data_IF_521050200221
#
_entry.id   IF_521050200221
#
_cell.length_a   1.000
_cell.length_b   1.000
_cell.length_c   1.000
_cell.angle_alpha   90.00
_cell.angle_beta   90.00
_cell.angle_gamma   90.00
#
_symmetry.space_group_name_H-M   'P 1'
#
loop_
_entity.id
_entity.type
_entity.pdbx_description
1 polymer ?
#
# COMPACT_ATOMS: atom_id res chain seq x y z
N UNK A 1 -1.40 5.43 -7.89
CA UNK A 1 -0.07 5.25 -7.37
C UNK A 1 -0.32 5.48 -5.63
N UNK A 2 0.88 5.23 -4.61
CA UNK A 2 0.62 5.83 -3.24
C UNK A 2 1.87 6.92 -3.16
N UNK A 3 2.20 8.09 -4.09
CA UNK A 3 3.06 8.71 -4.09
C UNK A 3 2.43 10.28 -3.82
N UNK A 4 3.05 11.13 -3.16
CA UNK A 4 2.61 12.33 -2.86
C UNK A 4 2.68 13.50 -3.56
N UNK A 5 3.40 13.40 -4.38
CA UNK A 5 3.85 13.96 -5.41
C UNK A 5 3.06 14.01 -6.82
N UNK A 6 2.53 14.59 -7.32
CA UNK A 6 1.71 14.51 -8.49
C UNK A 6 2.79 13.94 -9.84
N UNK A 7 4.06 14.35 -10.23
CA UNK A 7 4.88 13.72 -11.22
C UNK A 7 4.97 12.62 -10.50
N UNK A 8 5.39 12.56 -9.42
CA UNK A 8 5.42 10.82 -8.91
C UNK A 8 4.65 10.04 -9.08
N UNK A 9 3.42 10.52 -8.57
CA UNK A 9 2.06 9.71 -8.80
C UNK A 9 1.79 9.07 -10.57
N UNK A 10 1.83 10.35 -11.13
CA UNK A 10 1.69 9.78 -12.63
C UNK A 10 2.66 9.27 -13.00
N UNK A 11 4.07 8.75 -12.75
CA UNK A 11 4.88 7.69 -13.94
C UNK A 11 4.69 6.64 -13.09
N UNK A 12 4.78 6.14 -11.75
CA UNK A 12 4.38 4.64 -10.89
C UNK A 12 2.78 4.53 -11.89
N UNK A 13 2.08 5.19 -11.91
CA UNK A 13 0.84 4.77 -12.18
C UNK A 13 1.17 4.28 -13.87
N UNK A 14 1.55 5.33 -14.37
CA UNK A 14 1.73 4.49 -15.96
C UNK A 14 2.96 3.32 -16.01
N UNK A 15 3.79 3.27 -15.21
CA UNK A 15 4.43 1.96 -15.03
C UNK A 15 3.88 0.79 -14.45
N UNK A 16 2.27 1.36 -13.42
CA UNK A 16 1.78 0.18 -13.27
C UNK A 16 0.71 -0.53 -14.30
N UNK A 17 0.61 0.54 -15.11
CA UNK A 17 -0.49 0.32 -15.93
C UNK A 17 0.48 -0.58 -17.04
N UNK A 18 1.29 -0.75 -17.47
CA UNK A 18 2.68 -1.60 -17.96
C UNK A 18 2.64 -3.25 -17.58
N UNK A 19 2.82 -2.84 -16.35
CA UNK A 19 2.69 -4.28 -15.66
C UNK A 19 1.59 -5.34 -15.96
N UNK A 20 0.44 -4.56 -16.18
CA UNK A 20 -0.70 -4.92 -16.12
C UNK A 20 -0.86 -6.52 -17.37
N UNK A 21 -0.32 -6.27 -18.25
CA UNK A 21 -0.61 -6.73 -20.04
C UNK A 21 0.94 -7.15 -20.13
N UNK A 22 1.68 -7.26 -19.64
CA UNK A 22 3.47 -7.38 -19.73
C UNK A 22 3.73 -8.50 -19.58
N UNK A 23 2.94 -9.98 -18.88
CA UNK A 23 3.57 -11.23 -18.99
C UNK A 23 2.59 -11.54 -20.78
N UNK A 24 1.62 -11.05 -20.67
CA UNK A 24 1.24 -11.27 -22.56
C UNK A 24 1.78 -10.68 -23.64
N UNK A 25 2.46 -9.53 -23.03
CA UNK A 25 3.60 -8.73 -24.42
C UNK A 25 4.42 -9.68 -24.56
N UNK A 26 5.18 -9.82 -23.58
CA UNK A 26 6.72 -10.67 -23.62
C UNK A 26 6.55 -12.29 -23.86
N UNK A 27 5.21 -12.84 -23.61
CA UNK A 27 4.92 -14.29 -23.57
C UNK A 27 5.80 -15.13 -22.56
N UNK A 28 6.03 -14.30 -21.49
CA UNK A 28 6.97 -14.60 -19.94
C UNK A 28 6.18 -14.18 -19.03
N UNK A 29 6.23 -15.12 -18.02
CA UNK A 29 5.97 -14.61 -16.53
C UNK A 29 6.27 -14.21 -16.09
N UNK A 30 5.96 -12.77 -16.19
CA UNK A 30 6.86 -12.07 -15.07
C UNK A 30 6.29 -11.88 -13.79
N UNK A 31 5.76 -12.83 -13.21
CA UNK A 31 5.45 -12.94 -11.60
C UNK A 31 4.54 -11.85 -11.09
N UNK A 32 4.55 -10.69 -11.60
CA UNK A 32 3.19 -9.65 -11.35
C UNK A 32 1.82 -10.16 -10.29
N UNK A 33 2.02 -10.22 -9.11
CA UNK A 33 0.97 -10.65 -8.39
C UNK A 33 0.34 -9.42 -7.29
N UNK A 34 -0.53 -8.96 -7.69
CA UNK A 34 -1.30 -7.39 -6.74
C UNK A 34 -1.85 -8.34 -5.39
N UNK A 35 -1.03 -8.66 -4.05
CA UNK A 35 -1.25 -9.23 -3.08
C UNK A 35 -1.32 -7.95 -1.74
N UNK A 36 -1.61 -6.82 -2.40
CA UNK A 36 -1.63 -5.26 -1.54
C UNK A 36 -0.01 -4.80 -0.71
N UNK A 37 -0.23 -4.32 -0.28
CA UNK A 37 0.86 -3.61 0.41
C UNK A 37 0.26 -2.66 1.84
N UNK A 38 1.56 -3.10 3.07
CA UNK A 38 1.12 -2.49 4.02
C UNK A 38 2.17 -1.58 4.37
N UNK A 39 1.68 -0.22 4.98
CA UNK A 39 2.96 0.13 5.95
C UNK A 39 2.72 0.36 7.18
N UNK A 40 3.01 0.10 8.12
CA UNK A 40 2.74 -0.24 9.35
C UNK A 40 2.84 1.42 10.40
N UNK A 41 2.28 1.79 11.02
CA UNK A 41 2.65 3.21 12.26
C UNK A 41 2.57 2.53 13.25
N UNK A 42 3.58 3.20 13.79
CA UNK A 42 4.09 2.14 15.06
C UNK A 42 4.17 3.96 16.27
N UNK A 43 3.64 5.06 15.97
CA UNK A 43 3.92 6.28 16.49
C UNK A 43 2.50 7.25 15.85
N UNK A 44 2.26 8.32 16.66
CA UNK A 44 0.89 9.31 16.54
C UNK A 44 1.46 9.82 15.50
N UNK A 45 2.90 10.52 15.17
CA UNK A 45 3.09 10.91 14.07
C UNK A 45 2.62 10.47 12.89
N UNK A 46 3.01 9.36 12.77
CA UNK A 46 2.83 8.12 11.18
C UNK A 46 1.50 8.05 11.26
N UNK A 47 1.02 7.92 12.25
CA UNK A 47 -0.67 7.63 11.59
C UNK A 47 -1.26 8.94 11.69
N UNK A 48 -0.96 10.11 11.67
CA UNK A 48 -1.70 11.55 11.00
C UNK A 48 -0.97 11.61 9.57
N UNK A 49 -0.10 11.40 9.46
CA UNK A 49 0.84 10.90 8.07
C UNK A 49 -0.40 10.14 7.23
N UNK A 50 -0.30 8.96 7.74
CA UNK A 50 -0.82 7.70 6.56
C UNK A 50 -1.92 8.49 6.61
N UNK A 51 -2.66 8.87 7.53
CA UNK A 51 -4.26 9.29 7.18
C UNK A 51 -4.42 10.67 6.41
N UNK A 52 -3.52 11.77 6.66
CA UNK A 52 -3.39 12.87 5.64
C UNK A 52 -3.05 12.04 4.34
N UNK A 53 -1.80 11.30 3.80
CA UNK A 53 -1.81 10.17 2.13
C UNK A 53 -3.19 9.75 2.23
N UNK A 54 -4.21 9.04 2.84
CA UNK A 54 -5.26 8.04 2.66
C UNK A 54 -6.22 9.29 1.76
N UNK A 55 -6.52 10.35 2.54
CA UNK A 55 -7.63 11.42 2.27
C UNK A 55 -6.64 11.97 0.88
N UNK A 56 -5.76 12.18 0.89
CA UNK A 56 -5.03 12.64 -0.66
C UNK A 56 -4.97 11.65 -1.98
N UNK A 57 -4.67 10.27 -1.34
CA UNK A 57 -4.99 9.77 -2.35
C UNK A 57 -6.29 9.24 -2.89
N UNK A 58 -7.61 9.54 -2.16
CA UNK A 58 -8.59 9.14 -2.33
C UNK A 58 -9.08 10.38 -3.14
N UNK A 59 -8.81 11.42 -2.91
CA UNK A 59 -8.99 12.57 -4.07
C UNK A 59 -7.97 12.97 -5.56
N UNK A 60 -7.40 11.68 -5.45
CA UNK A 60 -6.58 11.35 -7.20
C UNK A 60 -7.46 9.92 -7.24
N UNK A 61 -8.12 9.52 -6.74
CA UNK A 61 -8.71 7.99 -6.98
C UNK A 61 -8.44 6.94 -6.82
N UNK A 62 -7.14 6.99 -6.26
CA UNK A 62 -6.54 6.32 -5.61
C UNK A 62 -7.22 5.38 -4.39
N UNK A 63 -7.47 3.95 -4.11
CA UNK A 63 -7.83 3.44 -3.40
C UNK A 63 -6.66 2.69 -2.13
N UNK A 64 -6.79 3.61 -1.44
CA UNK A 64 -5.45 3.40 0.24
C UNK A 64 -6.57 4.09 1.21
N UNK A 65 -6.28 2.76 1.80
CA UNK A 65 -7.25 3.40 3.54
C UNK A 65 -6.29 2.67 4.14
N UNK A 66 -6.67 3.66 5.88
CA UNK A 66 -5.66 3.59 7.02
C UNK A 66 -6.71 2.94 7.86
N UNK A 67 -5.60 1.25 8.53
CA UNK A 67 -6.66 0.54 8.89
C UNK A 67 -6.04 0.59 10.19
N UNK A 68 -6.80 -0.14 11.10
CA UNK A 68 -6.55 -0.27 12.45
C UNK A 68 -5.85 -1.90 12.22
N UNK A 69 -5.07 -1.61 13.98
CA UNK A 69 -4.36 -2.77 14.43
C UNK A 69 -4.68 -4.38 14.59
N UNK A 70 -5.89 -4.67 14.29
CA UNK A 70 -6.91 -5.62 14.20
C UNK A 70 -7.25 -5.72 13.22
N UNK A 71 -7.42 -5.07 11.85
CA UNK A 71 -7.32 -5.28 10.51
C UNK A 71 -6.06 -5.80 10.21
N UNK A 72 -5.00 -4.90 10.53
CA UNK A 72 -3.48 -5.73 10.16
C UNK A 72 -3.70 -7.18 10.17
N UNK A 73 -3.75 -7.34 11.76
CA UNK A 73 -3.63 -9.03 12.34
C UNK A 73 -4.68 -9.91 11.41
N UNK A 74 -5.44 -9.77 10.87
CA UNK A 74 -6.56 -9.98 9.93
C UNK A 74 -6.20 -11.00 8.65
N UNK A 75 -5.39 -9.05 7.87
CA UNK A 75 -4.62 -9.29 6.72
C UNK A 75 -3.44 -10.26 6.35
N UNK A 76 -2.51 -10.42 7.39
CA UNK A 76 -1.42 -10.24 7.91
C UNK A 76 -1.31 -11.74 9.01
N UNK A 77 -1.98 -12.52 9.52
CA UNK A 77 -1.70 -13.51 10.59
C UNK A 77 -0.88 -13.76 11.27
N UNK A 78 0.43 -13.50 10.54
CA UNK A 78 1.66 -14.18 10.94
C UNK A 78 2.46 -12.56 11.55
N UNK A 79 1.85 -11.40 11.50
CA UNK A 79 2.72 -10.83 11.96
C UNK A 79 2.14 -10.71 13.35
N UNK A 80 3.24 -9.60 14.20
CA UNK A 80 2.94 -9.40 15.87
C UNK A 80 2.36 -7.89 16.31
N UNK A 81 1.53 -7.86 16.29
CA UNK A 81 1.27 -6.45 16.79
C UNK A 81 1.32 -5.94 17.67
N UNK A 82 1.58 -6.63 18.92
CA UNK A 82 1.57 -6.43 20.31
C UNK A 82 3.10 -5.73 20.52
N UNK A 83 4.42 -6.23 19.52
CA UNK A 83 5.49 -5.56 19.96
C UNK A 83 6.41 -5.69 21.45
N UNK A 84 7.31 -5.80 21.86
CA UNK A 84 8.32 -5.46 22.74
C UNK A 84 8.49 -4.12 23.25
N UNK A 85 8.44 -3.20 22.36
CA UNK A 85 8.56 -1.77 22.33
C UNK A 85 7.84 -0.78 21.70
N UNK A 86 7.63 -0.81 20.80
CA UNK A 86 6.48 -0.14 20.16
C UNK A 86 5.29 -0.93 19.06
N UNK A 87 4.30 -0.88 19.92
CA UNK A 87 3.37 -1.56 19.24
C UNK A 87 2.66 -1.16 17.79
N UNK A 88 2.08 -1.59 17.03
CA UNK A 88 1.31 -1.66 15.50
C UNK A 88 0.55 -0.73 16.00
N UNK A 89 -0.09 0.19 15.96
CA UNK A 89 -1.33 1.37 16.12
C UNK A 89 -2.15 1.24 14.58
N UNK A 90 -1.71 1.13 13.34
CA UNK A 90 -2.55 0.09 12.82
C UNK A 90 -1.72 0.57 11.00
N UNK A 91 -2.30 0.65 9.85
CA UNK A 91 -1.40 1.08 8.48
C UNK A 91 -1.75 1.24 7.58
N UNK A 92 -0.89 2.47 6.63
CA UNK A 92 -1.52 2.49 5.50
C UNK A 92 -1.71 1.08 4.51
N UNK A 93 -2.73 1.02 4.13
CA UNK A 93 -3.25 -0.30 3.58
C UNK A 93 -3.54 0.30 1.94
N UNK A 94 -2.73 -0.61 0.68
CA UNK A 94 -3.27 -0.14 -0.76
C UNK A 94 -3.81 -1.70 -1.03
N UNK A 95 -4.71 -1.97 -1.31
CA UNK A 95 -5.11 -2.97 -1.56
C UNK A 95 -4.80 -3.70 -3.36
N UNK A 96 -4.32 -2.62 -4.17
CA UNK A 96 -3.57 -3.28 -5.56
C UNK A 96 -2.15 -3.20 -5.98
N UNK A 97 -1.62 -2.78 -4.39
CA UNK A 97 -0.11 -3.00 -4.36
C UNK A 97 0.10 -4.66 -4.63
N UNK A 98 1.65 -4.65 -4.77
CA UNK A 98 1.68 -6.20 -5.25
C UNK A 98 3.46 -6.09 -5.47
N UNK A 99 4.01 -7.05 -5.84
CA UNK A 99 5.25 -7.13 -6.31
C UNK A 99 5.03 -7.89 -7.76
N UNK A 100 6.29 -7.23 -8.57
CA UNK A 100 6.29 -7.71 -10.17
C UNK A 100 7.43 -8.76 -10.50
#
# INVERSE_FOLDING_TARGET
>A
SNYLQDPSAAIYEKARSLYETMSQDLNMNVMFSPRGVLMLAQTQHEIRGFQRTAQANAFQGVKTEYINAARVKELVPIINISGPRYPVLGALWQQRGGTA
#
